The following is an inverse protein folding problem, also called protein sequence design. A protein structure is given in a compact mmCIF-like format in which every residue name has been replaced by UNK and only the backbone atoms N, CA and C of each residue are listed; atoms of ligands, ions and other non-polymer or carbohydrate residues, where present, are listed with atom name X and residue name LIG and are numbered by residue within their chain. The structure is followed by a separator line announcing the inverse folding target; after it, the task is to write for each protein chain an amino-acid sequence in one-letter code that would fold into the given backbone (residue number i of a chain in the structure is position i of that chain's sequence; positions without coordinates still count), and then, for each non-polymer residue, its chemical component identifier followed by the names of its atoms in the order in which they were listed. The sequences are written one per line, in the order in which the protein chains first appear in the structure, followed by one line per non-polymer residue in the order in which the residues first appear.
data_IF_890809147398
#
_entry.id   IF_890809147398
#
_cell.length_a   1.000
_cell.length_b   1.000
_cell.length_c   1.000
_cell.angle_alpha   90.00
_cell.angle_beta   90.00
_cell.angle_gamma   90.00
#
_symmetry.space_group_name_H-M   'P 1'
#
loop_
_entity.id
_entity.type
_entity.pdbx_description
1 polymer ?
#
# COMPACT_ATOMS: atom_id res chain seq x y z
N UNK A 1 -17.32 9.62 -10.54
CA UNK A 1 -16.98 8.55 -9.32
C UNK A 1 -15.43 8.31 -8.63
N UNK A 2 -15.63 8.33 -7.38
CA UNK A 2 -14.02 8.09 -7.36
C UNK A 2 -14.26 6.44 -6.69
N UNK A 3 -13.48 5.64 -6.02
CA UNK A 3 -13.18 4.33 -5.86
C UNK A 3 -12.32 4.37 -4.83
N UNK A 4 -12.64 3.85 -3.57
CA UNK A 4 -11.80 3.51 -2.27
C UNK A 4 -10.93 2.76 -2.24
N UNK A 5 -9.93 2.90 -2.10
CA UNK A 5 -8.89 1.31 -1.95
C UNK A 5 -8.05 1.87 -0.98
N UNK A 6 -7.35 0.16 -0.57
CA UNK A 6 -6.65 0.53 0.86
C UNK A 6 -5.38 -0.59 0.59
N UNK A 7 -4.34 0.61 1.18
CA UNK A 7 -2.84 0.11 0.62
C UNK A 7 -2.98 0.02 2.76
N UNK A 8 -1.77 -1.17 3.03
CA UNK A 8 -1.58 -1.94 4.05
C UNK A 8 -0.43 -2.64 3.83
N UNK A 9 0.85 -2.50 4.78
CA UNK A 9 1.53 -2.83 5.19
C UNK A 9 1.66 -3.72 6.92
N UNK A 10 2.01 -4.61 6.51
CA UNK A 10 2.40 -5.59 7.17
C UNK A 10 3.19 -5.19 8.74
N UNK A 11 2.95 -5.42 10.23
CA UNK A 11 3.74 -5.85 11.15
C UNK A 11 4.78 -6.00 11.07
N UNK A 12 5.56 -7.03 10.72
CA UNK A 12 6.34 -7.78 10.32
C UNK A 12 7.22 -6.32 9.63
N UNK A 13 7.00 -6.05 8.42
CA UNK A 13 7.42 -5.36 7.73
C UNK A 13 8.01 -3.74 8.08
N UNK A 14 7.06 -3.29 9.10
CA UNK A 14 7.57 -2.05 9.30
C UNK A 14 8.47 -2.18 10.85
N UNK A 15 8.30 -3.34 11.57
CA UNK A 15 9.20 -3.48 12.71
C UNK A 15 10.41 -3.69 12.07
N UNK A 16 10.88 -4.19 10.91
CA UNK A 16 12.11 -4.32 10.69
C UNK A 16 12.97 -3.36 9.62
N UNK A 17 11.94 -2.22 8.87
CA UNK A 17 11.69 -1.09 8.01
C UNK A 17 11.15 -0.10 9.16
N UNK A 18 11.29 0.36 10.19
CA UNK A 18 9.75 1.50 10.47
C UNK A 18 9.84 2.61 10.05
N UNK A 19 11.20 3.23 8.93
CA UNK A 19 10.73 4.36 8.29
C UNK A 19 10.39 3.95 7.26
N UNK A 20 9.67 2.91 6.48
CA UNK A 20 8.72 3.06 5.46
C UNK A 20 7.19 3.83 5.60
N UNK A 21 6.63 3.61 7.18
CA UNK A 21 5.81 4.18 7.31
C UNK A 21 5.38 5.65 7.17
N UNK A 22 6.88 6.29 7.24
CA UNK A 22 6.80 8.07 6.63
C UNK A 22 7.29 8.04 5.32
N UNK A 23 8.27 6.98 4.69
CA UNK A 23 8.59 7.15 3.40
C UNK A 23 7.47 6.52 2.48
N UNK A 24 6.41 5.86 2.33
CA UNK A 24 4.87 5.50 1.89
C UNK A 24 4.21 7.02 2.10
N UNK A 25 3.88 7.60 3.86
CA UNK A 25 3.24 8.46 3.27
C UNK A 25 3.37 9.90 2.28
N UNK A 26 5.12 10.25 2.32
CA UNK A 26 5.60 11.00 1.75
C UNK A 26 5.37 11.02 0.57
N UNK A 27 5.58 9.62 0.02
CA UNK A 27 5.49 8.99 -1.34
C UNK A 27 3.86 9.34 -1.92
N UNK A 28 3.08 8.59 -0.99
CA UNK A 28 1.52 9.05 -1.38
C UNK A 28 1.01 10.78 -1.24
N UNK A 29 1.99 11.50 -0.24
CA UNK A 29 1.29 12.87 -0.51
C UNK A 29 2.19 13.56 -1.70
N UNK A 30 3.21 12.86 -2.39
CA UNK A 30 3.87 13.81 -3.46
C UNK A 30 3.23 12.96 -4.67
N UNK A 31 2.35 12.02 -5.06
CA UNK A 31 1.38 11.34 -5.90
C UNK A 31 0.08 12.24 -6.31
N UNK A 32 -0.56 12.62 -4.96
CA UNK A 32 -1.31 13.28 -4.77
C UNK A 32 -0.93 14.33 -5.42
N UNK A 33 -0.05 15.08 -5.79
CA UNK A 33 0.39 16.57 -6.63
C UNK A 33 0.62 16.29 -7.78
N UNK A 34 0.74 15.09 -7.92
CA UNK A 34 1.15 14.47 -9.70
C UNK A 34 0.01 14.38 -10.08
N UNK A 35 -0.85 14.00 -10.00
CA UNK A 35 -2.07 12.94 -10.22
C UNK A 35 -3.30 13.53 -9.51
N UNK A 36 -4.16 14.40 -10.41
CA UNK A 36 -5.49 15.11 -10.00
C UNK A 36 -6.75 14.18 -10.36
N UNK A 37 -6.99 13.81 -9.01
CA UNK A 37 -8.34 12.69 -8.82
C UNK A 37 -7.50 11.49 -8.05
N UNK A 38 -6.05 11.08 -7.65
CA UNK A 38 -6.11 10.53 -6.52
C UNK A 38 -6.30 11.40 -4.97
N UNK A 39 -6.52 11.02 -3.77
CA UNK A 39 -6.47 11.81 -2.64
C UNK A 39 -5.69 10.67 -1.34
N UNK A 40 -5.27 10.89 -0.65
CA UNK A 40 -4.71 10.23 0.12
C UNK A 40 -5.86 10.38 1.36
N UNK A 41 -7.05 9.75 1.99
CA UNK A 41 -7.44 10.78 3.35
C UNK A 41 -7.46 10.28 4.73
N UNK A 42 -6.79 9.17 4.96
CA UNK A 42 -5.94 9.01 5.92
C UNK A 42 -5.26 7.92 6.00
N UNK A 43 -4.09 7.72 6.70
CA UNK A 43 -3.28 6.41 7.80
C UNK A 43 -3.30 6.98 8.94
N UNK A 44 -3.80 5.31 9.34
CA UNK A 44 -4.15 4.92 10.95
C UNK A 44 -3.18 3.47 10.90
N UNK A 45 -3.11 2.81 12.32
CA UNK A 45 -2.48 1.90 12.73
C UNK A 45 -3.78 0.86 13.09
N UNK A 46 -3.91 -0.22 12.61
CA UNK A 46 -5.07 -1.27 12.96
C UNK A 46 -4.59 -1.77 14.22
N UNK A 47 -5.37 -1.86 15.15
CA UNK A 47 -4.95 -2.34 16.52
C UNK A 47 -4.64 -3.63 16.55
N UNK A 48 -5.88 -4.20 15.81
CA UNK A 48 -5.75 -6.03 15.99
C UNK A 48 -4.89 -6.58 15.08
N UNK A 49 -3.47 -5.89 14.20
CA UNK A 49 -2.78 -5.96 13.55
C UNK A 49 -1.25 -5.60 13.68
N UNK A 50 -1.50 -4.51 14.05
CA UNK A 50 -0.74 -3.69 14.31
C UNK A 50 -0.16 -3.15 12.51
N UNK A 51 -1.06 -3.44 12.19
CA UNK A 51 -0.67 -2.96 10.49
C UNK A 51 -0.90 -1.62 10.28
N UNK A 52 -0.32 -1.13 9.66
CA UNK A 52 -0.32 0.33 8.98
C UNK A 52 -1.16 0.41 7.82
N UNK A 53 -2.31 1.28 7.59
CA UNK A 53 -3.38 1.22 6.63
C UNK A 53 -2.98 2.68 5.61
N UNK A 54 -3.60 2.70 4.60
CA UNK A 54 -3.59 4.32 4.27
C UNK A 54 -4.43 3.75 3.34
N UNK A 55 -5.82 4.59 3.31
CA UNK A 55 -7.12 4.95 2.16
C UNK A 55 -7.10 6.17 1.57
N UNK A 56 -7.34 5.32 0.16
CA UNK A 56 -6.78 6.46 -0.96
C UNK A 56 -7.98 6.51 -1.49
N UNK A 57 -8.60 7.64 -2.11
CA UNK A 57 -9.46 7.70 -3.27
C UNK A 57 -8.99 7.61 -4.65
N UNK A 58 -8.77 6.95 -5.33
CA UNK A 58 -8.72 7.09 -6.91
C UNK A 58 -9.66 7.02 -7.82
N UNK A 59 -9.26 7.59 -8.86
CA UNK A 59 -10.37 7.50 -9.93
C UNK A 59 -10.44 6.20 -10.83
N UNK A 60 -11.51 5.91 -11.14
CA UNK A 60 -11.56 4.40 -11.58
C UNK A 60 -10.79 3.90 -12.57
N UNK A 61 -10.15 4.56 -13.32
CA UNK A 61 -8.64 3.53 -14.50
C UNK A 61 -7.79 4.26 -14.09
N UNK A 62 -7.46 4.72 -12.88
CA UNK A 62 -6.28 4.50 -11.96
C UNK A 62 -5.68 2.75 -11.97
N UNK A 63 -4.66 2.74 -12.29
CA UNK A 63 -4.31 1.04 -11.81
C UNK A 63 -2.89 1.71 -10.80
N UNK A 64 -3.62 1.16 -9.60
CA UNK A 64 -3.36 0.84 -8.30
C UNK A 64 -2.22 0.07 -8.23
N UNK A 65 -1.76 -0.92 -9.28
CA UNK A 65 -0.76 -2.33 -9.33
C UNK A 65 0.25 -1.24 -9.51
N UNK A 66 0.44 0.05 -10.35
CA UNK A 66 1.09 0.73 -10.55
C UNK A 66 1.96 1.67 -9.77
N UNK A 67 0.73 2.33 -9.43
CA UNK A 67 1.33 3.15 -8.43
C UNK A 67 2.59 2.28 -7.55
N UNK A 68 1.98 0.95 -6.53
CA UNK A 68 2.33 0.25 -5.66
C UNK A 68 4.05 0.01 -6.47
N UNK A 69 4.02 -0.52 -7.89
CA UNK A 69 5.43 -0.76 -7.99
C UNK A 69 6.45 0.51 -8.23
N UNK A 70 6.30 1.65 -8.57
CA UNK A 70 6.86 2.82 -8.24
C UNK A 70 7.13 3.00 -6.82
N UNK A 71 6.41 3.20 -5.39
CA UNK A 71 6.68 2.62 -4.56
C UNK A 71 7.28 1.84 -3.92
N UNK A 72 7.60 0.67 -5.11
CA UNK A 72 9.15 -0.36 -4.42
C UNK A 72 9.77 0.26 -4.93
N UNK A 73 10.07 0.73 -5.86
CA UNK A 73 11.51 1.45 -6.03
C UNK A 73 12.42 2.38 -5.27
N UNK A 74 11.46 2.76 -3.83
CA UNK A 74 11.45 4.02 -3.12
C UNK A 74 11.41 3.42 -1.39
N UNK A 75 11.41 1.80 -1.44
CA UNK A 75 11.37 0.86 -0.90
C UNK A 75 12.25 -0.25 -0.26
N UNK A 76 12.14 -0.83 0.91
CA UNK A 76 13.23 -2.16 1.06
C UNK A 76 12.26 -2.94 0.49
N UNK A 77 13.16 -4.00 0.05
CA UNK A 77 12.51 -5.08 -0.74
C UNK A 77 11.27 -5.59 0.07
N UNK A 78 10.01 -5.48 -0.77
CA UNK A 78 9.39 -6.40 -0.26
C UNK A 78 8.54 -6.78 -1.51
N UNK A 79 6.86 -7.50 -1.14
CA UNK A 79 6.17 -8.33 -1.87
C UNK A 79 4.38 -7.13 -1.91
N UNK A 80 3.67 -7.86 -2.73
CA UNK A 80 2.72 -7.30 -3.01
C UNK A 80 1.55 -8.06 -3.50
N UNK A 81 0.57 -8.27 -2.34
CA UNK A 81 -0.86 -9.32 -2.44
C UNK A 81 -1.61 -8.37 -2.39
N UNK A 82 -2.70 -8.41 -3.50
CA UNK A 82 -4.09 -8.03 -3.55
C UNK A 82 -4.70 -9.02 -3.00
N UNK A 83 -5.72 -8.67 -1.65
CA UNK A 83 -6.20 -9.33 -0.78
C UNK A 83 -7.93 -9.93 -1.23
N UNK A 84 -8.02 -10.52 -1.71
CA UNK A 84 -9.57 -11.07 -2.14
C UNK A 84 -10.40 -10.41 -1.20
N UNK A 85 -11.53 -9.44 -1.96
CA UNK A 85 -12.43 -8.44 -0.87
C UNK A 85 -13.81 -8.57 -1.13
N UNK A 86 -14.55 -8.89 -0.64
CA UNK A 86 -16.25 -9.30 -1.30
C UNK A 86 -16.77 -7.70 -1.57
N UNK A 87 -17.77 -7.56 -2.39
CA UNK A 87 -18.05 -6.39 -2.51
C UNK A 87 -19.01 -6.25 -0.87
N UNK A 88 -19.41 -5.16 -0.56
CA UNK A 88 -18.71 -3.53 -1.00
C UNK A 88 -17.94 -3.49 -0.90
N UNK A 89 -16.65 -4.58 -0.04
CA UNK A 89 -15.42 -3.71 0.45
C UNK A 89 -14.56 -3.11 -0.24
N UNK A 90 -13.53 -2.59 -0.26
CA UNK A 90 -12.73 -1.45 -1.19
C UNK A 90 -11.72 -2.58 -0.98
N UNK A 91 -11.16 -2.76 -2.80
CA UNK A 91 -9.74 -3.52 -2.87
C UNK A 91 -8.55 -3.11 -2.02
N UNK A 92 -8.14 -4.22 -1.24
CA UNK A 92 -7.04 -4.25 -0.39
C UNK A 92 -5.83 -4.52 -0.94
N UNK A 93 -4.68 -3.98 -0.78
CA UNK A 93 -3.11 -4.27 -1.12
C UNK A 93 -2.05 -4.35 0.27
N UNK A 94 -1.84 -5.44 0.74
CA UNK A 94 -0.97 -6.04 1.30
C UNK A 94 0.39 -5.66 0.83
N UNK A 95 1.45 -4.45 1.32
CA UNK A 95 2.37 -4.42 1.67
C UNK A 95 3.05 -5.45 2.15
N UNK A 96 4.05 -6.07 2.51
CA UNK A 96 5.09 -7.45 3.47
C UNK A 96 6.59 -7.41 2.67
N UNK A 97 7.49 -8.31 3.86
CA UNK A 97 8.73 -8.68 3.51
C UNK A 97 8.67 -9.30 2.52
N UNK A 98 9.67 -9.80 1.81
CA UNK A 98 9.91 -11.16 1.13
C UNK A 98 10.28 -12.07 1.95
N UNK A 99 9.68 -13.14 1.68
CA UNK A 99 9.55 -14.42 2.24
C UNK A 99 10.53 -15.11 1.57
N UNK A 100 11.92 -15.26 2.60
CA UNK A 100 13.18 -15.97 2.40
C UNK A 100 12.87 -17.59 1.14
N UNK A 101 11.52 -18.33 1.43
CA UNK A 101 11.35 -18.99 0.59
C UNK A 101 10.65 -19.06 -1.19
N UNK A 102 10.38 -17.40 -1.16
CA UNK A 102 9.64 -17.40 -2.19
C UNK A 102 11.02 -16.80 -2.96
N UNK A 103 11.80 -16.41 -3.18
CA UNK A 103 13.23 -16.46 -4.06
C UNK A 103 13.76 -17.48 -4.73
N UNK A 104 13.17 -18.66 -4.21
CA UNK A 104 13.40 -20.11 -5.00
C UNK A 104 12.14 -21.11 -5.62
N UNK A 105 11.81 -20.25 -6.50
CA UNK A 105 10.83 -20.72 -7.37
C UNK A 105 10.78 -19.74 -8.79
N UNK A 106 12.04 -19.50 -9.57
CA UNK A 106 12.10 -19.07 -10.93
C UNK A 106 12.83 -19.67 -11.59
#
# INVERSE_FOLDING_TARGET
MLEVVEIRVSYRYVKEHAWVVQGITGFLSAYFMEKPGFTLKRHFEELETGMHVWLCDVPPKMKVPTLLRRLKDDIPPCQYTQLETSPPAPPRFLIDSVDPESASSS
#
